data_IF_498028897560
#
_entry.id   IF_498028897560
#
_cell.length_a   1.000
_cell.length_b   1.000
_cell.length_c   1.000
_cell.angle_alpha   90.00
_cell.angle_beta   90.00
_cell.angle_gamma   90.00
#
_symmetry.space_group_name_H-M   'P 1'
#
loop_
_entity.id
_entity.type
_entity.pdbx_description
1 polymer ?
#
# COMPACT_ATOMS: atom_id res chain seq x y z
N UNK A 1 -6.19 -6.42 -31.49
CA UNK A 1 -4.95 -6.05 -31.25
C UNK A 1 -3.63 -6.59 -31.23
N UNK A 2 -2.59 -6.93 -31.53
CA UNK A 2 -1.31 -7.32 -31.27
C UNK A 2 -0.80 -7.23 -30.01
N UNK A 3 -0.75 -8.88 -29.59
CA UNK A 3 -0.51 -9.05 -28.08
C UNK A 3 0.70 -8.39 -27.36
N UNK A 4 1.89 -7.68 -28.55
CA UNK A 4 2.63 -6.96 -28.22
C UNK A 4 2.11 -5.46 -28.20
N UNK A 5 0.83 -4.96 -28.26
CA UNK A 5 0.25 -3.79 -28.35
C UNK A 5 -0.59 -3.83 -26.56
N UNK A 6 -1.29 -4.97 -26.51
CA UNK A 6 -1.40 -5.32 -25.69
C UNK A 6 -0.81 -5.22 -24.02
N UNK A 7 0.01 -5.81 -24.54
CA UNK A 7 1.51 -6.02 -23.31
C UNK A 7 2.25 -4.52 -23.12
N UNK A 8 2.18 -3.68 -23.38
CA UNK A 8 2.86 -2.38 -23.37
C UNK A 8 1.72 -1.62 -22.89
N UNK A 9 0.24 -1.69 -23.49
CA UNK A 9 -0.69 -0.88 -22.53
C UNK A 9 -0.48 -1.39 -21.36
N UNK A 10 -0.98 -2.82 -20.60
CA UNK A 10 -1.04 -2.95 -19.66
C UNK A 10 -0.01 -2.71 -19.01
N UNK A 11 1.60 -2.70 -19.25
CA UNK A 11 2.81 -1.74 -18.23
C UNK A 11 2.35 -1.04 -18.02
N UNK A 12 1.75 -0.08 -18.79
CA UNK A 12 1.77 1.54 -18.75
C UNK A 12 0.49 1.85 -17.84
N UNK A 13 -0.34 0.66 -18.08
CA UNK A 13 -1.99 0.87 -16.56
C UNK A 13 -1.20 0.06 -15.31
N UNK A 14 -0.51 -1.56 -15.24
CA UNK A 14 0.21 -1.47 -14.21
C UNK A 14 1.22 -0.68 -13.44
N UNK A 15 2.24 0.10 -14.52
CA UNK A 15 3.24 1.10 -13.85
C UNK A 15 2.87 2.29 -12.74
N UNK A 16 1.52 2.81 -13.94
CA UNK A 16 0.72 3.93 -12.90
C UNK A 16 -0.10 3.43 -11.34
N UNK A 17 -0.39 2.38 -12.05
CA UNK A 17 -1.37 2.04 -10.79
C UNK A 17 -0.35 1.72 -9.38
N UNK A 18 1.05 0.70 -9.59
CA UNK A 18 1.67 0.67 -8.71
C UNK A 18 2.92 1.79 -8.46
N UNK A 19 2.55 2.89 -9.11
CA UNK A 19 2.64 4.28 -8.40
C UNK A 19 1.52 4.39 -7.20
N UNK A 20 0.50 4.50 -7.63
CA UNK A 20 -0.55 5.27 -6.62
C UNK A 20 -0.61 3.95 -5.08
N UNK A 21 -0.76 2.66 -5.64
CA UNK A 21 -0.58 1.59 -4.69
C UNK A 21 0.84 0.92 -4.32
N UNK A 22 1.39 2.05 -3.44
CA UNK A 22 2.80 1.95 -3.43
C UNK A 22 3.38 0.31 -3.62
N UNK A 23 3.42 -0.10 -4.50
CA UNK A 23 4.29 -1.17 -5.03
C UNK A 23 5.97 -1.33 -4.83
N UNK A 24 6.81 -2.09 -4.21
CA UNK A 24 7.93 -1.89 -4.64
C UNK A 24 8.36 -2.30 -6.07
N UNK A 25 9.26 -1.09 -7.21
CA UNK A 25 10.24 -0.03 -6.46
C UNK A 25 9.20 1.07 -6.30
N UNK A 26 8.03 1.43 -6.33
CA UNK A 26 7.68 2.61 -6.56
C UNK A 26 7.09 3.20 -5.86
N UNK A 27 7.00 2.99 -4.29
CA UNK A 27 6.63 2.99 -3.22
C UNK A 27 7.44 4.09 -2.21
N UNK A 28 8.80 5.02 -2.87
CA UNK A 28 9.51 5.81 -1.88
C UNK A 28 8.87 7.10 -1.61
N UNK A 29 7.88 7.55 -2.12
CA UNK A 29 7.03 8.95 -2.07
C UNK A 29 6.58 8.58 -0.58
N UNK A 30 5.40 7.04 -0.29
CA UNK A 30 4.50 7.69 0.51
C UNK A 30 5.36 7.68 2.03
N UNK A 31 6.35 6.98 3.04
CA UNK A 31 7.28 7.60 3.69
C UNK A 31 7.27 9.28 4.09
N UNK A 32 7.80 9.48 3.16
CA UNK A 32 7.82 11.06 3.26
C UNK A 32 6.47 12.33 2.94
N UNK A 33 5.87 11.64 2.39
CA UNK A 33 4.69 12.20 2.35
C UNK A 33 3.67 11.89 3.55
N UNK A 34 3.74 10.40 4.02
CA UNK A 34 3.03 10.55 5.53
C UNK A 34 3.75 11.56 6.92
N UNK A 35 4.83 12.03 6.46
CA UNK A 35 5.58 12.56 7.67
C UNK A 35 5.51 14.28 7.40
N UNK A 36 5.20 14.51 6.50
CA UNK A 36 5.02 15.94 5.73
C UNK A 36 3.76 16.61 6.26
N UNK A 37 2.79 15.45 5.58
CA UNK A 37 1.69 15.61 5.90
C UNK A 37 0.35 16.10 6.94
N UNK A 38 -0.66 16.72 7.33
CA UNK A 38 -1.46 16.77 8.16
C UNK A 38 -1.79 15.36 8.66
N UNK A 39 -1.96 15.05 9.84
CA UNK A 39 -3.17 13.24 9.84
C UNK A 39 -4.14 13.02 9.15
N UNK A 40 -4.94 14.18 9.04
CA UNK A 40 -6.06 14.05 8.22
C UNK A 40 -6.19 13.67 6.88
N UNK A 41 -4.85 14.32 5.97
CA UNK A 41 -4.17 14.13 4.91
C UNK A 41 -3.99 12.89 4.74
N UNK A 42 -2.68 12.44 5.54
CA UNK A 42 -2.32 11.20 5.60
C UNK A 42 -3.57 10.41 5.55
N UNK A 43 -4.44 10.22 6.24
CA UNK A 43 -5.93 9.82 6.48
C UNK A 43 -6.13 9.14 5.24
N UNK A 44 -6.95 10.68 4.70
CA UNK A 44 -7.27 10.43 2.90
C UNK A 44 -6.65 9.98 1.77
N UNK A 45 -5.08 10.16 1.86
CA UNK A 45 -4.31 10.05 1.02
C UNK A 45 -4.03 8.42 1.19
N UNK A 46 -3.82 7.96 2.42
CA UNK A 46 -3.22 6.62 2.62
C UNK A 46 -4.37 5.21 2.62
N UNK A 47 -5.37 5.29 3.21
CA UNK A 47 -6.64 5.29 3.69
C UNK A 47 -7.88 4.83 2.11
N UNK A 48 -7.39 5.97 1.60
CA UNK A 48 -8.39 6.31 0.29
C UNK A 48 -7.63 6.10 -0.88
N UNK A 49 -7.52 7.44 -1.25
CA UNK A 49 -6.84 7.23 -2.38
C UNK A 49 -5.72 6.00 -3.11
N UNK A 50 -4.81 5.56 -2.46
CA UNK A 50 -4.01 4.32 -2.64
C UNK A 50 -4.56 3.37 -2.94
N UNK A 51 -6.19 3.23 -2.33
CA UNK A 51 -7.00 2.12 -3.11
C UNK A 51 -7.08 2.04 -4.21
N UNK A 52 -7.10 3.70 -5.00
CA UNK A 52 -7.57 3.56 -6.07
C UNK A 52 -6.57 2.92 -7.41
N UNK A 53 -5.36 2.96 -6.93
CA UNK A 53 -4.15 1.66 -7.99
C UNK A 53 -4.40 0.66 -7.71
N UNK A 54 -4.62 -0.16 -6.58
CA UNK A 54 -5.61 -1.71 -6.49
C UNK A 54 -6.69 -1.72 -7.11
N UNK A 55 -7.42 -1.30 -6.66
CA UNK A 55 -8.57 -0.99 -7.58
C UNK A 55 -8.93 -0.97 -8.96
N UNK A 56 -7.80 -0.59 -9.83
CA UNK A 56 -7.72 -0.37 -11.12
C UNK A 56 -6.70 -1.47 -11.34
N UNK A 57 -5.95 -2.24 -10.70
CA UNK A 57 -5.32 -3.29 -11.20
C UNK A 57 -6.62 -4.00 -11.18
N UNK A 58 -7.31 -4.30 -10.41
CA UNK A 58 -8.86 -5.49 -10.73
C UNK A 58 -9.69 -5.12 -11.34
N UNK A 59 -9.85 -4.12 -12.34
CA UNK A 59 -10.93 -3.42 -12.92
C UNK A 59 -10.43 -3.42 -14.16
N UNK A 60 -9.28 -2.72 -14.37
CA UNK A 60 -8.43 -2.39 -15.53
C UNK A 60 -7.43 -3.75 -16.11
N UNK A 61 -6.42 -4.00 -15.59
CA UNK A 61 -5.46 -4.77 -15.38
C UNK A 61 -6.50 -6.28 -15.91
N UNK A 62 -6.70 -6.73 -14.84
CA UNK A 62 -7.38 -8.09 -15.70
C UNK A 62 -8.29 -8.21 -15.97
N UNK A 63 -8.73 -7.02 -15.91
CA UNK A 63 -10.62 -7.33 -17.18
C UNK A 63 -10.18 -6.40 -18.78
N UNK A 64 -9.34 -5.61 -18.75
CA UNK A 64 -9.05 -5.47 -20.01
C UNK A 64 -7.70 -6.35 -20.87
N UNK A 65 -6.54 -6.73 -19.40
CA UNK A 65 -5.45 -7.34 -20.54
C UNK A 65 -5.50 -8.56 -20.19
N UNK A 66 -6.62 -9.82 -20.09
CA UNK A 66 -6.49 -10.63 -19.31
C UNK A 66 -5.21 -11.76 -19.82
N UNK A 67 -4.80 -11.85 -20.87
CA UNK A 67 -3.43 -12.78 -21.23
C UNK A 67 -2.39 -12.19 -20.68
N UNK A 68 -2.02 -10.69 -20.81
CA UNK A 68 -0.95 -9.63 -20.64
C UNK A 68 -0.79 -9.91 -18.54
N UNK A 69 -2.12 -10.03 -18.39
CA UNK A 69 -2.22 -10.05 -16.37
C UNK A 69 -1.64 -11.78 -16.33
N UNK A 70 -1.60 -12.79 -16.80
CA UNK A 70 -1.42 -14.12 -16.30
C UNK A 70 0.16 -13.79 -16.86
N UNK A 71 0.60 -13.12 -18.12
CA UNK A 71 2.15 -13.80 -18.62
C UNK A 71 2.70 -12.56 -17.65
N UNK A 72 2.57 -11.79 -17.02
CA UNK A 72 3.08 -10.66 -16.28
C UNK A 72 3.32 -11.04 -14.55
N UNK A 73 2.12 -12.31 -14.07
CA UNK A 73 1.72 -12.37 -12.75
C UNK A 73 3.10 -13.06 -11.97
N UNK A 74 3.85 -13.59 -12.88
CA UNK A 74 4.60 -14.15 -11.96
C UNK A 74 5.83 -12.69 -11.51
N UNK A 75 5.86 -11.91 -12.41
CA UNK A 75 6.46 -10.63 -12.01
C UNK A 75 6.32 -9.74 -10.90
N UNK A 76 5.19 -9.61 -11.00
CA UNK A 76 4.14 -9.14 -10.47
C UNK A 76 3.77 -9.47 -8.69
N UNK A 77 3.52 -11.15 -8.61
CA UNK A 77 3.60 -11.48 -7.67
C UNK A 77 5.31 -11.29 -6.93
N UNK A 78 6.13 -11.65 -7.14
CA UNK A 78 7.45 -11.37 -6.88
C UNK A 78 7.92 -10.15 -6.39
N UNK A 79 7.55 -9.08 -7.15
CA UNK A 79 7.59 -7.95 -7.03
C UNK A 79 7.03 -7.39 -5.34
N UNK A 80 5.60 -8.25 -5.33
CA UNK A 80 4.48 -8.12 -4.04
C UNK A 80 5.34 -8.59 -2.89
N UNK A 81 5.82 -9.99 -3.20
CA UNK A 81 6.59 -10.44 -2.26
C UNK A 81 7.64 -9.91 -1.57
N UNK A 82 8.60 -9.04 -2.24
CA UNK A 82 9.55 -8.40 -2.32
C UNK A 82 9.06 -7.18 -0.96
N UNK A 83 8.02 -6.30 -1.36
CA UNK A 83 7.44 -5.47 -1.38
C UNK A 83 7.28 -5.98 0.60
N UNK A 84 6.21 -7.07 0.62
CA UNK A 84 5.70 -7.58 2.22
C UNK A 84 6.97 -7.38 3.04
N UNK A 85 7.84 -8.35 2.44
CA UNK A 85 9.08 -8.38 3.38
C UNK A 85 9.95 -6.97 3.42
N UNK A 86 10.08 -6.45 2.41
CA UNK A 86 11.16 -5.10 2.53
C UNK A 86 10.39 -3.97 3.45
N UNK A 87 8.68 -4.11 3.30
CA UNK A 87 7.84 -2.80 3.98
C UNK A 87 7.77 -3.25 5.17
N UNK A 88 8.04 -4.56 5.85
CA UNK A 88 8.11 -4.99 7.23
C UNK A 88 9.06 -4.83 7.91
N UNK A 89 10.55 -5.17 6.84
CA UNK A 89 11.41 -4.57 7.38
C UNK A 89 11.80 -3.84 8.08
N UNK A 90 11.66 -2.44 7.09
CA UNK A 90 12.00 -1.04 7.33
C UNK A 90 10.81 -0.65 7.93
N UNK A 91 9.83 -0.96 8.74
CA UNK A 91 9.02 -0.62 9.18
C UNK A 91 9.50 -0.75 10.94
N UNK A 92 10.44 -1.92 11.06
CA UNK A 92 10.89 -2.45 12.57
C UNK A 92 12.11 -1.38 12.71
N UNK A 93 13.12 -0.81 11.59
CA UNK A 93 13.62 0.11 12.19
C UNK A 93 13.60 1.33 11.99
N UNK A 94 12.20 2.18 11.99
CA UNK A 94 11.87 3.40 12.09
C UNK A 94 11.66 3.84 13.70
N UNK A 95 12.32 5.00 13.68
CA UNK A 95 12.03 5.84 15.07
C UNK A 95 11.23 6.74 15.11
N UNK A 96 10.17 7.02 13.69
CA UNK A 96 9.18 7.97 13.52
C UNK A 96 7.48 7.33 13.53
N UNK A 97 6.49 7.95 14.45
CA UNK A 97 5.74 6.15 14.54
C UNK A 97 4.77 6.92 13.27
N UNK A 98 4.66 8.28 12.03
CA UNK A 98 4.15 7.89 10.79
C UNK A 98 4.64 7.45 9.84
N UNK A 99 6.09 7.30 9.78
CA UNK A 99 6.86 6.61 9.06
C UNK A 99 6.58 5.03 9.56
N UNK A 100 6.72 4.72 10.53
CA UNK A 100 6.91 3.17 11.01
C UNK A 100 4.91 2.91 9.59
N UNK A 101 4.28 3.78 10.43
CA UNK A 101 2.66 3.38 9.96
C UNK A 101 2.59 3.62 8.47
N UNK A 102 3.32 4.08 7.32
CA UNK A 102 3.83 4.32 6.06
C UNK A 102 4.64 2.84 5.80
N UNK A 103 5.29 2.67 6.37
CA UNK A 103 6.31 1.23 6.08
C UNK A 103 5.19 0.03 6.36
N UNK A 104 4.24 -0.45 6.84
CA UNK A 104 4.20 -1.19 7.39
C UNK A 104 2.46 -0.93 6.09
N UNK A 105 1.89 -0.23 5.90
CA UNK A 105 1.06 0.04 4.62
C UNK A 105 1.94 -0.32 3.63
N UNK A 106 3.06 0.01 3.20
CA UNK A 106 3.30 -0.54 2.01
C UNK A 106 3.48 -2.14 2.31
N UNK A 107 3.94 -2.97 3.04
CA UNK A 107 3.77 -4.07 3.49
C UNK A 107 2.43 -4.80 2.95
N UNK A 108 1.74 -3.67 3.62
CA UNK A 108 0.14 -4.38 3.32
C UNK A 108 -0.44 -3.91 2.25
N UNK A 109 0.18 -3.50 1.05
CA UNK A 109 -0.11 -3.12 -0.35
C UNK A 109 0.31 -4.57 -1.00
N UNK A 110 1.76 -4.78 -0.46
CA UNK A 110 1.79 -6.20 -0.85
C UNK A 110 1.47 -7.28 -1.06
N UNK A 111 0.63 -7.64 0.45
CA UNK A 111 -0.13 -8.72 0.37
C UNK A 111 -1.71 -8.41 -0.82
N UNK A 112 -2.08 -7.62 -0.81
CA UNK A 112 -3.13 -6.96 -1.47
C UNK A 112 -2.90 -7.48 -3.06
N UNK A 113 -2.04 -6.72 -3.32
CA UNK A 113 -1.30 -6.99 -5.04
C UNK A 113 -1.11 -8.45 -5.31
N UNK A 114 -1.04 -9.39 -4.10
CA UNK A 114 0.24 -10.54 -4.24
C UNK A 114 -1.84 -11.30 -4.33
N UNK A 115 -2.65 -10.95 -3.68
CA UNK A 115 -4.14 -11.91 -3.95
C UNK A 115 -4.76 -11.36 -5.31
N UNK A 116 -4.46 -10.05 -5.73
CA UNK A 116 -5.46 -9.67 -7.06
C UNK A 116 -4.50 -10.68 -8.14
N UNK A 117 -3.03 -10.87 -7.89
CA UNK A 117 -2.66 -11.65 -9.05
C UNK A 117 -1.95 -13.07 -9.10
N UNK A 118 -3.03 -13.30 -7.69
CA UNK A 118 -3.32 -15.01 -7.54
C UNK A 118 -3.97 -15.72 -8.28
N UNK A 119 -4.53 -14.87 -9.42
CA UNK A 119 -5.59 -15.33 -10.70
C UNK A 119 -6.32 -16.52 -9.92
N UNK A 120 -6.86 -15.92 -8.83
CA UNK A 120 -7.72 -17.25 -8.19
C UNK A 120 -9.10 -16.20 -7.37
N UNK A 121 -9.97 -16.62 -7.47
CA UNK A 121 -11.40 -15.73 -7.12
C UNK A 121 -11.14 -15.93 -5.22
N UNK A 122 -10.76 -16.78 -4.85
CA UNK A 122 -10.29 -16.43 -3.53
C UNK A 122 -9.41 -15.05 -2.98
N UNK A 123 -8.33 -15.07 -3.97
CA UNK A 123 -7.39 -14.53 -3.94
C UNK A 123 -7.77 -12.51 -3.95
N UNK A 124 -8.90 -12.18 -5.33
CA UNK A 124 -9.23 -10.97 -5.88
C UNK A 124 -10.67 -10.97 -4.72
N UNK A 125 -11.47 -11.75 -4.32
CA UNK A 125 -11.85 -11.91 -2.90
C UNK A 125 -11.64 -11.31 -1.67
N UNK A 126 -10.39 -12.31 -1.38
CA UNK A 126 -9.46 -11.68 -0.10
C UNK A 126 -8.83 -10.27 -0.13
N UNK A 127 -8.19 -9.79 -1.63
CA UNK A 127 -8.25 -8.90 -1.42
C UNK A 127 -8.82 -7.63 -1.10
N UNK A 128 -10.15 -7.54 -2.26
CA UNK A 128 -11.02 -6.65 -1.77
C UNK A 128 -11.54 -6.62 -0.68
N UNK A 129 -11.51 -7.67 -0.01
CA UNK A 129 -11.80 -7.44 1.69
C UNK A 129 -10.90 -7.25 2.50
N UNK A 130 -9.54 -7.24 2.12
CA UNK A 130 -8.53 -6.29 2.75
C UNK A 130 -8.36 -4.95 2.06
N UNK A 131 -8.31 -4.81 1.11
CA UNK A 131 -8.58 -2.94 0.95
C UNK A 131 -9.23 -2.63 2.05
N UNK A 132 -10.46 -2.68 1.73
CA UNK A 132 -11.93 -2.08 3.24
C UNK A 132 -11.00 -2.16 4.39
N UNK A 133 -10.42 -3.50 5.08
CA UNK A 133 -10.10 -3.91 6.41
C UNK A 133 -8.98 -2.48 6.21
N UNK A 134 -7.62 -2.20 5.78
CA UNK A 134 -6.80 -1.73 5.69
C UNK A 134 -6.82 -0.43 5.43
N UNK A 135 -7.82 0.24 4.69
CA UNK A 135 -8.05 1.71 4.36
C UNK A 135 -8.88 1.62 5.88
N UNK A 136 -9.87 0.98 6.32
CA UNK A 136 -10.29 1.20 8.02
C UNK A 136 -9.21 1.19 9.26
N UNK A 137 -8.35 0.45 8.98
CA UNK A 137 -7.06 0.24 9.53
C UNK A 137 -6.15 1.36 9.89
N UNK A 138 -5.70 1.38 8.98
CA UNK A 138 -4.69 2.86 8.72
C UNK A 138 -5.28 4.07 8.73
N UNK A 139 -6.72 4.43 8.69
CA UNK A 139 -7.38 5.69 8.99
C UNK A 139 -7.05 5.50 10.50
N UNK A 140 -7.27 4.96 11.18
CA UNK A 140 -7.71 4.97 12.50
C UNK A 140 -5.97 4.85 12.97
N UNK A 141 -5.02 4.22 12.67
CA UNK A 141 -3.29 4.47 13.28
C UNK A 141 -2.84 5.54 13.13
N UNK A 142 -3.15 6.31 12.19
CA UNK A 142 -2.98 7.79 11.48
C UNK A 142 -3.69 9.14 12.60
N UNK A 143 -5.19 8.49 12.73
CA UNK A 143 -5.77 9.48 13.77
C UNK A 143 -5.07 9.30 14.99
N UNK A 144 -5.07 8.12 15.74
CA UNK A 144 -4.38 7.74 17.08
C UNK A 144 -3.51 8.44 17.25
N UNK A 145 -2.35 8.26 15.94
CA UNK A 145 -0.70 8.90 15.78
C UNK A 145 -0.72 10.60 16.15
N UNK A 146 -1.52 10.59 15.02
CA UNK A 146 -1.76 12.17 15.18
C UNK A 146 -2.49 12.78 16.59
N UNK A 147 -3.19 12.45 16.89
CA UNK A 147 -3.68 12.97 18.39
C UNK A 147 -2.43 12.95 19.29
N UNK A 148 -1.73 11.27 19.36
CA UNK A 148 -0.66 11.76 20.64
C UNK A 148 0.19 12.39 20.01
N UNK A 149 0.86 12.76 18.51
CA UNK A 149 1.99 13.60 18.42
C UNK A 149 1.24 15.26 18.68
N UNK A 150 0.18 15.61 18.43
CA UNK A 150 -0.42 16.71 18.87
C UNK A 150 -0.53 17.17 20.10
N UNK A 151 -0.58 16.01 21.06
CA UNK A 151 -0.36 15.81 22.89
C UNK A 151 1.01 16.17 23.16
N UNK A 152 1.82 15.42 22.70
CA UNK A 152 3.34 15.36 22.80
C UNK A 152 3.90 16.61 22.10
N UNK A 153 3.66 16.98 21.21
CA UNK A 153 4.63 17.60 20.41
C UNK A 153 5.92 16.64 19.68
N UNK A 154 6.02 15.68 19.69
CA UNK A 154 6.94 14.71 19.06
C UNK A 154 6.09 13.45 18.19
N UNK A 155 7.11 13.26 17.12
CA UNK A 155 6.56 12.01 16.29
C UNK A 155 7.59 10.88 16.47
N UNK A 156 8.39 11.23 17.51
CA UNK A 156 9.89 10.46 17.89
C UNK A 156 9.18 8.88 18.94
N UNK A 157 9.23 7.63 18.36
CA UNK A 157 8.60 6.53 18.90
C UNK A 157 9.28 6.81 20.65
N UNK A 158 10.22 6.96 20.72
CA UNK A 158 11.35 7.16 21.80
C UNK A 158 10.22 7.69 22.87
N UNK A 159 9.97 8.96 22.49
CA UNK A 159 9.24 9.95 23.63
C UNK A 159 7.61 9.70 23.80
N UNK A 160 7.33 8.41 23.65
CA UNK A 160 5.96 7.63 24.02
C UNK A 160 6.51 6.83 24.99
N UNK A 161 6.59 6.92 26.08
CA UNK A 161 6.59 5.76 27.42
C UNK A 161 5.62 5.59 28.34
N UNK A 162 4.98 4.48 28.65
CA UNK A 162 3.76 4.69 30.15
C UNK A 162 2.52 5.08 29.22
N UNK A 163 2.10 5.10 28.20
CA UNK A 163 0.97 5.13 27.48
C UNK A 163 -0.08 4.49 28.08
N UNK A 164 0.26 2.59 28.54
CA UNK A 164 -0.83 2.52 28.98
C UNK A 164 -1.20 2.56 30.57
N UNK A 165 -0.72 3.54 31.30
CA UNK A 165 -0.82 4.41 32.84
C UNK A 165 -1.65 5.49 32.28
N UNK A 166 -2.39 5.88 31.37
CA UNK A 166 -3.45 6.74 31.26
C UNK A 166 -4.64 6.46 31.38
#
# INVERSE_FOLDING_TARGET
>A
VAPVVLNFLFLGFMVAFAGKAPLWPLHGWLPDAAVQTTPAAAVLMMAVVDKVGTFGMLRYCLQLFPEASVYFAPVVVTLAVVGIVYGAMLAIGQTDVMRLIAYTSISHFGFIVLGIFAMTAQGQTGSTLYMVNHGVSTAALFLIAGFLVSRRGSRAIAAYGGVQKV
#
